data_IF_721622349489
#
_entry.id   IF_721622349489
#
_cell.length_a   1.000
_cell.length_b   1.000
_cell.length_c   1.000
_cell.angle_alpha   90.00
_cell.angle_beta   90.00
_cell.angle_gamma   90.00
#
_symmetry.space_group_name_H-M   'P 1'
#
loop_
_entity.id
_entity.type
_entity.pdbx_description
1 polymer ?
#
# COMPACT_ATOMS: atom_id res chain seq x y z
N UNK A 1 33.03 -24.21 -45.79
CA UNK A 1 33.54 -24.71 -44.38
C UNK A 1 33.34 -23.80 -43.17
N UNK A 2 32.52 -24.82 -41.98
CA UNK A 2 32.30 -24.54 -40.62
C UNK A 2 33.16 -25.38 -39.99
N UNK A 3 33.39 -24.44 -38.41
CA UNK A 3 33.24 -25.39 -37.64
C UNK A 3 32.53 -24.77 -36.33
N UNK A 4 31.59 -25.78 -36.23
CA UNK A 4 31.09 -25.62 -34.25
C UNK A 4 31.67 -26.08 -33.32
N UNK A 5 32.07 -25.99 -32.60
CA UNK A 5 31.47 -26.87 -30.86
C UNK A 5 31.33 -26.01 -30.06
N UNK A 6 30.94 -26.35 -28.97
CA UNK A 6 30.57 -27.55 -28.32
C UNK A 6 29.65 -27.79 -27.24
N UNK A 7 28.69 -28.03 -27.16
CA UNK A 7 27.75 -28.85 -26.06
C UNK A 7 28.56 -29.44 -24.70
N UNK A 8 28.29 -28.92 -23.46
CA UNK A 8 28.11 -29.96 -22.14
C UNK A 8 27.11 -29.11 -21.39
N UNK A 9 26.56 -30.12 -21.04
CA UNK A 9 26.52 -31.36 -20.69
C UNK A 9 26.49 -30.92 -18.71
N UNK A 10 26.41 -30.98 -17.77
CA UNK A 10 24.87 -32.06 -17.81
C UNK A 10 24.91 -32.12 -16.08
N UNK A 11 23.32 -32.59 -15.28
CA UNK A 11 23.50 -33.07 -13.89
C UNK A 11 23.34 -31.97 -12.75
N UNK A 12 22.38 -32.08 -11.77
CA UNK A 12 21.01 -32.93 -11.64
C UNK A 12 21.22 -32.72 -10.08
N UNK A 13 19.78 -33.38 -9.55
CA UNK A 13 19.71 -33.44 -8.31
C UNK A 13 19.18 -32.29 -6.84
N UNK A 14 18.60 -32.41 -6.17
CA UNK A 14 17.46 -33.24 -5.35
C UNK A 14 16.89 -32.66 -4.01
N UNK A 15 15.77 -33.56 -3.63
CA UNK A 15 15.15 -33.42 -2.76
C UNK A 15 13.80 -32.49 -2.07
N UNK A 16 12.83 -32.71 -2.57
CA UNK A 16 11.88 -33.27 -1.59
C UNK A 16 11.79 -32.99 -0.14
N UNK A 17 11.01 -32.20 0.46
CA UNK A 17 9.57 -32.83 1.17
C UNK A 17 9.77 -33.24 2.79
N UNK A 18 8.33 -32.75 2.72
CA UNK A 18 8.18 -33.33 4.04
C UNK A 18 7.89 -32.30 5.42
N UNK A 19 7.21 -31.69 6.11
CA UNK A 19 5.55 -32.48 6.40
C UNK A 19 5.30 -32.23 7.94
N UNK A 20 4.10 -32.09 8.04
CA UNK A 20 3.01 -31.87 9.17
C UNK A 20 4.20 -31.43 10.44
N UNK A 21 3.04 -30.37 11.27
CA UNK A 21 2.75 -31.47 12.61
C UNK A 21 1.64 -29.95 13.27
N UNK A 22 0.25 -30.27 13.47
CA UNK A 22 -0.39 -30.21 14.60
C UNK A 22 0.09 -30.08 15.46
N UNK A 23 -0.12 -29.53 16.69
CA UNK A 23 -0.86 -30.10 18.54
C UNK A 23 -1.02 -28.85 19.20
N UNK A 24 -2.17 -28.95 19.15
CA UNK A 24 -2.87 -28.28 20.03
C UNK A 24 -3.03 -29.28 21.53
N UNK A 25 -2.43 -29.17 22.74
CA UNK A 25 -4.11 -29.46 23.93
C UNK A 25 -4.98 -28.11 24.52
N UNK A 26 -6.31 -28.34 24.69
CA UNK A 26 -6.67 -27.95 25.76
C UNK A 26 -6.59 -28.56 26.77
N UNK A 27 -6.50 -27.84 27.84
CA UNK A 27 -6.70 -29.01 29.01
C UNK A 27 -7.29 -27.53 30.14
N UNK A 28 -9.06 -27.99 30.22
CA UNK A 28 -9.49 -27.35 31.41
C UNK A 28 -9.04 -28.29 32.75
N UNK A 29 -9.08 -27.34 33.73
CA UNK A 29 -8.97 -27.81 34.95
C UNK A 29 -9.19 -26.91 36.04
N UNK A 30 -10.06 -26.69 37.36
CA UNK A 30 -9.93 -26.73 38.56
C UNK A 30 -10.30 -25.64 39.01
N UNK A 31 -11.67 -25.30 39.66
CA UNK A 31 -12.19 -24.54 41.19
C UNK A 31 -11.10 -24.14 42.22
N UNK A 32 -11.11 -23.16 42.69
CA UNK A 32 -10.80 -22.69 43.77
C UNK A 32 -11.71 -21.19 43.95
N UNK A 33 -12.57 -21.55 44.78
CA UNK A 33 -13.01 -20.00 45.55
C UNK A 33 -12.60 -19.95 46.56
N UNK A 34 -11.89 -19.26 46.85
CA UNK A 34 -11.42 -18.27 47.57
C UNK A 34 -11.77 -16.62 48.10
N UNK A 35 -12.68 -16.27 49.40
CA UNK A 35 -12.82 -15.55 49.78
C UNK A 35 -11.92 -14.23 49.97
N UNK A 36 -12.62 -13.04 49.30
CA UNK A 36 -11.59 -11.17 49.74
C UNK A 36 -12.92 -10.26 49.32
N UNK A 37 -13.62 -10.18 50.61
CA UNK A 37 -14.17 -8.69 50.87
C UNK A 37 -13.01 -8.36 51.98
N UNK A 38 -12.61 -6.70 51.66
CA UNK A 38 -12.38 -5.79 52.29
C UNK A 38 -11.79 -4.93 50.98
N UNK A 39 -12.70 -3.54 51.42
CA UNK A 39 -12.42 -2.88 50.21
C UNK A 39 -11.41 -1.50 51.36
N UNK A 40 -10.49 -0.63 51.10
CA UNK A 40 -10.50 0.56 51.79
C UNK A 40 -9.51 1.28 50.82
N UNK A 41 -9.21 2.78 50.68
CA UNK A 41 -8.56 3.03 49.82
C UNK A 41 -7.49 3.24 49.31
N UNK A 42 -7.13 3.50 47.94
CA UNK A 42 -6.35 4.26 47.68
C UNK A 42 -6.49 4.86 46.05
N UNK A 43 -7.30 6.01 46.20
CA UNK A 43 -7.63 6.93 44.84
C UNK A 43 -6.26 7.35 44.45
N UNK A 44 -5.25 6.68 43.66
CA UNK A 44 -4.49 7.51 43.13
C UNK A 44 -4.83 7.75 41.76
N UNK A 45 -5.15 8.68 41.01
CA UNK A 45 -5.55 9.88 39.69
C UNK A 45 -4.91 8.93 38.56
N UNK A 46 -5.86 8.34 37.92
CA UNK A 46 -6.15 7.74 36.70
C UNK A 46 -7.00 8.75 35.75
N UNK A 47 -5.49 9.98 35.53
CA UNK A 47 -5.45 10.55 34.49
C UNK A 47 -5.33 9.58 33.32
N UNK A 48 -6.55 9.74 32.49
CA UNK A 48 -6.53 8.78 31.12
C UNK A 48 -5.00 9.07 30.46
N UNK A 49 -4.06 8.34 30.58
CA UNK A 49 -2.97 8.95 29.73
C UNK A 49 -3.32 8.42 28.09
N UNK A 50 -3.56 9.60 27.34
CA UNK A 50 -3.89 9.52 26.38
C UNK A 50 -2.67 9.52 25.81
N UNK A 51 -2.59 8.51 25.62
CA UNK A 51 -1.38 7.54 24.74
C UNK A 51 -1.30 8.61 23.37
N UNK A 52 -0.37 9.12 23.04
CA UNK A 52 -0.74 9.95 21.84
C UNK A 52 -1.15 8.95 20.77
N UNK A 53 -2.02 9.10 19.90
CA UNK A 53 -2.73 8.09 19.60
C UNK A 53 -1.96 8.16 17.91
N UNK A 54 -0.60 7.67 17.57
CA UNK A 54 0.22 8.23 16.61
C UNK A 54 -0.85 7.89 15.66
N UNK A 55 -0.82 8.96 14.52
CA UNK A 55 -1.78 8.40 13.73
C UNK A 55 -1.86 7.16 12.79
N UNK A 56 -2.76 6.75 12.58
CA UNK A 56 -2.65 4.73 11.90
C UNK A 56 -1.99 5.04 10.94
N UNK A 57 -1.13 4.52 10.43
CA UNK A 57 -0.92 4.12 9.04
C UNK A 57 -2.28 3.76 8.66
N UNK A 58 -2.40 4.80 6.59
CA UNK A 58 -3.06 4.88 6.21
C UNK A 58 -2.62 3.52 4.93
N UNK A 59 -3.52 3.30 4.07
CA UNK A 59 -3.68 2.46 3.25
C UNK A 59 -3.76 2.96 2.05
N UNK A 60 -3.36 3.27 0.53
CA UNK A 60 -3.35 3.28 -0.33
C UNK A 60 -4.90 3.79 -1.34
N UNK A 61 -6.04 3.19 -0.90
CA UNK A 61 -7.11 3.23 -1.04
C UNK A 61 -7.97 4.43 0.05
N UNK A 62 -7.48 4.45 1.52
CA UNK A 62 -7.71 5.43 2.17
C UNK A 62 -7.34 6.74 1.62
N UNK A 63 -5.93 6.74 1.19
CA UNK A 63 -5.57 8.20 0.88
C UNK A 63 -6.06 8.18 -0.27
N UNK A 64 -6.89 7.79 -1.48
CA UNK A 64 -7.22 7.82 -2.47
C UNK A 64 -8.35 8.51 -2.55
N UNK A 65 -8.94 7.99 -1.68
CA UNK A 65 -10.55 8.10 -1.15
C UNK A 65 -10.40 9.95 -1.05
N UNK A 66 -9.79 10.30 0.12
CA UNK A 66 -9.77 11.70 0.61
C UNK A 66 -9.13 12.64 -0.78
N UNK A 67 -8.82 12.07 -1.63
CA UNK A 67 -8.45 12.60 -3.07
C UNK A 67 -9.08 13.18 -4.07
N UNK A 68 -9.24 13.80 -4.93
CA UNK A 68 -10.13 14.24 -6.42
C UNK A 68 -9.74 13.04 -7.24
N UNK A 69 -10.87 12.45 -7.91
CA UNK A 69 -10.85 11.44 -8.61
C UNK A 69 -10.13 10.07 -8.44
N UNK A 70 -10.79 9.85 -6.90
CA UNK A 70 -9.57 8.77 -6.95
C UNK A 70 -8.18 8.85 -6.92
N UNK A 71 -7.74 9.76 -6.49
CA UNK A 71 -6.21 9.93 -6.50
C UNK A 71 -5.39 9.65 -7.95
N UNK A 72 -5.98 9.49 -8.74
CA UNK A 72 -5.61 9.42 -10.04
C UNK A 72 -4.97 10.93 -10.27
N UNK A 73 -3.66 10.50 -10.88
CA UNK A 73 -2.33 11.80 -11.43
C UNK A 73 -1.57 12.26 -10.18
N UNK A 74 -1.77 11.41 -9.14
CA UNK A 74 -1.49 11.92 -7.92
C UNK A 74 0.26 10.53 -7.91
N UNK A 75 0.75 11.04 -7.05
CA UNK A 75 2.38 10.55 -6.58
C UNK A 75 1.83 9.55 -5.12
N UNK A 76 2.07 8.27 -5.01
CA UNK A 76 2.11 7.42 -3.73
C UNK A 76 3.48 6.99 -3.35
N UNK A 77 4.13 7.01 -2.09
CA UNK A 77 5.25 6.82 -1.54
C UNK A 77 4.87 5.06 -0.89
N UNK A 78 5.86 4.67 -0.89
CA UNK A 78 5.96 3.36 0.51
C UNK A 78 7.03 3.56 1.77
N UNK A 79 6.31 3.52 2.91
CA UNK A 79 6.92 3.82 4.26
C UNK A 79 8.43 2.64 4.45
N UNK A 80 8.03 1.52 3.97
CA UNK A 80 9.09 0.85 3.81
C UNK A 80 10.18 0.89 3.00
N UNK A 81 10.03 1.49 1.84
CA UNK A 81 11.18 2.51 1.02
C UNK A 81 11.57 3.93 1.88
N UNK A 82 11.10 4.50 2.33
CA UNK A 82 11.81 5.81 3.22
C UNK A 82 12.39 4.86 4.54
N UNK A 83 12.37 4.06 5.23
CA UNK A 83 12.70 2.94 5.96
C UNK A 83 14.53 2.59 5.61
N UNK A 84 14.30 2.30 3.97
CA UNK A 84 15.38 2.45 3.24
C UNK A 84 16.24 3.12 2.72
N UNK A 85 15.63 4.11 3.06
CA UNK A 85 16.54 5.45 2.90
C UNK A 85 16.17 6.28 0.77
N UNK A 86 15.37 5.06 0.50
CA UNK A 86 14.90 6.14 -0.78
C UNK A 86 14.61 7.23 -0.87
N UNK A 87 14.71 8.39 -2.00
CA UNK A 87 14.29 9.41 -1.55
C UNK A 87 12.42 9.16 -2.38
N UNK A 88 11.45 9.83 -1.92
CA UNK A 88 10.41 9.68 -2.42
C UNK A 88 10.13 10.81 -3.77
N UNK A 89 10.99 11.90 -4.39
CA UNK A 89 11.01 11.87 -5.47
C UNK A 89 11.32 11.18 -6.75
N UNK A 90 12.31 9.98 -6.69
CA UNK A 90 12.99 9.06 -7.45
C UNK A 90 12.50 7.69 -7.15
N UNK A 91 11.51 7.65 -6.50
CA UNK A 91 11.27 6.73 -6.13
C UNK A 91 9.57 6.39 -5.66
N UNK A 92 8.30 6.84 -6.73
CA UNK A 92 7.55 6.66 -6.71
C UNK A 92 6.60 5.98 -7.52
N UNK A 93 5.30 5.89 -7.06
CA UNK A 93 4.26 5.24 -7.94
C UNK A 93 3.65 6.58 -8.61
N UNK A 94 3.21 6.76 -9.81
CA UNK A 94 1.84 7.48 -10.64
C UNK A 94 0.99 6.45 -10.32
N UNK A 95 -0.41 7.04 -9.98
CA UNK A 95 -1.44 6.12 -9.92
C UNK A 95 -2.26 7.15 -11.62
N UNK A 96 -2.53 5.78 -12.15
CA UNK A 96 -3.66 6.09 -13.85
C UNK A 96 -4.62 5.93 -13.01
N UNK A 97 -5.10 4.68 -12.54
CA UNK A 97 -6.24 4.14 -12.35
C UNK A 97 -6.63 3.58 -10.80
N UNK A 98 -7.77 3.67 -10.19
CA UNK A 98 -7.99 3.21 -9.50
C UNK A 98 -9.41 2.59 -9.23
N UNK A 99 -9.97 1.41 -9.26
CA UNK A 99 -11.08 0.82 -9.23
C UNK A 99 -11.36 0.27 -7.90
N UNK A 100 -12.02 0.92 -7.11
CA UNK A 100 -12.54 0.50 -5.66
C UNK A 100 -13.88 -0.43 -5.85
N UNK A 101 -13.68 -1.36 -4.40
CA UNK A 101 -14.98 -1.91 -4.20
C UNK A 101 -15.45 -1.92 -2.98
N UNK A 102 -16.72 -1.94 -3.43
CA UNK A 102 -17.28 -1.38 -2.27
C UNK A 102 -17.73 -2.57 -0.98
N UNK A 103 -17.58 -2.68 0.20
CA UNK A 103 -16.99 -3.59 1.00
C UNK A 103 -18.18 -3.26 2.41
N UNK A 104 -18.45 -3.89 3.26
CA UNK A 104 -19.22 -3.63 4.63
C UNK A 104 -18.38 -2.68 5.40
N UNK A 105 -17.28 -2.70 5.34
CA UNK A 105 -15.75 -1.89 5.51
C UNK A 105 -15.68 -0.27 5.43
N UNK A 106 -16.41 -0.72 4.07
CA UNK A 106 -16.33 1.13 3.14
C UNK A 106 -15.38 0.62 1.70
N UNK A 107 -15.25 1.62 1.10
CA UNK A 107 -14.39 2.23 0.36
C UNK A 107 -12.89 1.45 0.10
N UNK A 108 -12.15 0.30 0.81
CA UNK A 108 -11.00 0.16 2.12
C UNK A 108 -10.42 -1.13 0.59
N UNK A 109 -10.63 -1.15 -0.46
CA UNK A 109 -10.58 -2.65 -0.94
C UNK A 109 -10.79 -2.10 -2.45
N UNK A 110 -9.84 -2.76 -3.64
CA UNK A 110 -9.37 -2.57 -4.47
C UNK A 110 -8.83 -2.92 -5.43
N UNK A 111 -8.61 -2.51 -6.67
CA UNK A 111 -7.41 -2.52 -7.56
C UNK A 111 -6.88 -1.26 -8.00
N UNK A 112 -5.64 -0.73 -7.89
CA UNK A 112 -5.15 0.04 -8.67
C UNK A 112 -3.78 0.09 -9.70
N UNK A 113 -3.75 0.61 -10.53
CA UNK A 113 -2.59 0.84 -11.96
C UNK A 113 -1.88 2.16 -11.72
N UNK A 114 -1.00 2.05 -12.35
CA UNK A 114 0.33 3.20 -12.17
C UNK A 114 1.39 2.86 -12.75
N UNK A 115 2.24 3.92 -12.70
CA UNK A 115 3.78 4.18 -13.63
C UNK A 115 4.80 3.76 -12.35
N UNK A 116 5.61 3.37 -12.59
CA UNK A 116 6.45 3.01 -11.59
C UNK A 116 7.82 4.28 -11.97
N UNK A 117 8.13 5.03 -11.08
CA UNK A 117 9.40 5.88 -11.02
C UNK A 117 10.15 4.82 -10.10
N UNK A 118 11.60 4.52 -10.93
CA UNK A 118 12.60 3.81 -9.67
C UNK A 118 13.93 4.41 -10.31
N UNK A 119 14.67 4.98 -9.20
CA UNK A 119 15.94 5.66 -9.58
C UNK A 119 15.53 6.72 -10.56
N UNK A 120 14.27 7.52 -10.34
CA UNK A 120 14.54 8.73 -11.41
C UNK A 120 14.31 8.44 -12.61
N UNK A 121 13.98 6.93 -13.14
CA UNK A 121 13.84 6.74 -14.40
C UNK A 121 11.76 6.51 -13.89
N UNK A 122 11.14 6.74 -15.40
CA UNK A 122 9.63 5.91 -15.60
C UNK A 122 9.63 5.02 -16.44
N UNK A 123 9.15 3.65 -15.54
CA UNK A 123 8.88 2.71 -16.53
C UNK A 123 7.79 3.20 -18.13
N UNK A 124 7.38 4.13 -18.04
CA UNK A 124 6.41 4.34 -19.26
C UNK A 124 5.08 3.60 -19.07
N UNK A 125 5.27 1.89 -19.04
CA UNK A 125 4.39 1.32 -18.88
C UNK A 125 3.35 1.07 -17.42
N UNK A 126 2.40 0.91 -17.83
CA UNK A 126 1.07 1.00 -16.89
C UNK A 126 1.52 -0.35 -16.23
N UNK A 127 1.37 -0.55 -15.05
CA UNK A 127 1.61 -1.94 -14.04
C UNK A 127 0.46 -1.81 -12.99
N UNK A 128 -0.46 -2.91 -12.50
CA UNK A 128 -1.04 -3.28 -11.10
C UNK A 128 -0.11 -3.01 -10.02
N UNK A 129 -0.33 -2.05 -9.12
CA UNK A 129 0.46 -1.99 -8.21
C UNK A 129 0.05 -2.66 -6.90
N UNK A 130 0.87 -3.49 -6.14
CA UNK A 130 0.83 -4.57 -5.39
C UNK A 130 1.02 -4.13 -4.23
N UNK A 131 0.58 -4.83 -3.42
CA UNK A 131 0.63 -4.53 -1.79
C UNK A 131 -0.30 -3.01 -1.54
N UNK A 132 -1.39 -2.84 -2.23
CA UNK A 132 -1.67 -1.35 -2.34
C UNK A 132 -2.65 -1.62 -0.98
N UNK A 133 -3.17 -2.62 -0.33
CA UNK A 133 -3.88 -2.96 1.16
C UNK A 133 -3.33 -2.52 2.57
N UNK A 134 -1.54 -2.53 2.21
CA UNK A 134 -0.65 -2.33 3.21
C UNK A 134 -1.07 -0.67 3.61
N UNK A 135 -0.55 -1.02 5.31
CA UNK A 135 -1.14 0.50 5.97
C UNK A 135 0.62 0.54 5.81
N UNK A 136 1.15 1.61 4.71
CA UNK A 136 2.49 1.68 4.39
C UNK A 136 2.51 2.75 3.34
N UNK A 137 1.37 3.33 3.02
CA UNK A 137 1.55 4.05 1.77
C UNK A 137 1.29 5.55 2.40
N UNK A 138 2.10 6.57 1.65
CA UNK A 138 1.82 8.17 1.96
C UNK A 138 1.33 8.84 0.72
N UNK A 139 1.03 9.82 0.22
CA UNK A 139 0.67 11.17 -0.44
C UNK A 139 2.12 11.26 -0.26
N UNK A 140 2.44 11.67 -1.96
CA UNK A 140 3.56 13.16 -2.17
C UNK A 140 2.76 13.49 -2.66
N UNK A 141 2.83 15.03 -2.32
CA UNK A 141 2.15 16.28 -2.82
C UNK A 141 3.00 16.49 -3.92
N UNK A 142 2.19 17.06 -5.34
CA UNK A 142 3.45 17.11 -6.47
C UNK A 142 3.81 18.85 -6.70
N UNK A 143 5.15 18.62 -6.59
CA UNK A 143 5.39 20.32 -6.11
C UNK A 143 5.28 21.26 -7.73
N UNK A 144 4.09 22.28 -7.31
CA UNK A 144 3.05 23.20 -8.02
C UNK A 144 3.74 23.64 -9.32
N UNK A 145 5.28 23.28 -9.39
CA UNK A 145 5.79 23.92 -10.62
C UNK A 145 5.19 22.50 -11.73
N UNK A 146 5.22 21.58 -11.83
CA UNK A 146 4.86 20.46 -12.62
C UNK A 146 3.76 20.89 -12.92
N UNK A 147 2.67 21.18 -12.39
CA UNK A 147 1.00 21.47 -12.11
C UNK A 147 0.95 22.89 -13.48
N UNK A 148 1.85 23.65 -13.25
CA UNK A 148 1.92 24.50 -13.97
C UNK A 148 2.50 23.90 -15.76
N UNK A 149 3.45 23.40 -15.39
CA UNK A 149 4.13 22.96 -16.67
C UNK A 149 3.33 21.60 -17.39
N UNK A 150 2.14 21.07 -16.98
CA UNK A 150 1.11 20.42 -17.64
C UNK A 150 0.20 21.46 -18.29
N UNK A 151 0.75 21.70 -19.59
CA UNK A 151 -0.46 22.24 -20.54
C UNK A 151 -1.13 21.79 -20.31
N UNK A 152 -2.60 22.70 -20.22
CA UNK A 152 -3.58 22.21 -20.50
C UNK A 152 -4.27 21.97 -21.07
N UNK A 153 -4.48 20.82 -21.50
CA UNK A 153 -5.29 20.08 -22.75
C UNK A 153 -6.18 20.98 -23.13
N UNK A 154 -5.79 21.17 -24.90
CA UNK A 154 -6.43 22.04 -25.56
C UNK A 154 -8.04 22.01 -25.47
N UNK A 155 -8.67 22.23 -24.62
CA UNK A 155 -9.99 21.57 -24.47
C UNK A 155 -10.94 22.61 -25.28
N UNK A 156 -11.46 22.06 -26.19
CA UNK A 156 -12.45 21.95 -27.22
C UNK A 156 -12.92 23.63 -27.44
N UNK A 157 -12.05 23.74 -28.69
CA UNK A 157 -12.58 24.87 -29.57
C UNK A 157 -14.74 24.02 -30.13
N UNK A 158 -14.96 24.07 -29.43
CA UNK A 158 -16.34 23.45 -29.80
C UNK A 158 -17.20 24.85 -30.91
N UNK A 159 -17.04 24.34 -32.06
CA UNK A 159 -17.46 25.26 -33.29
C UNK A 159 -19.24 25.06 -33.22
N UNK A 160 -19.73 25.58 -32.18
CA UNK A 160 -21.08 25.60 -32.93
C UNK A 160 -21.54 26.17 -33.92
N UNK A 161 -21.81 25.76 -34.86
CA UNK A 161 -22.31 25.92 -36.08
C UNK A 161 -23.64 25.89 -36.52
N UNK A 162 -24.56 26.69 -35.75
CA UNK A 162 -25.91 27.60 -35.96
C UNK A 162 -26.03 27.13 -37.68
N UNK A 163 -27.32 26.91 -37.83
CA UNK A 163 -28.16 27.34 -39.15
C UNK A 163 -28.99 26.30 -39.77
N UNK A 164 -30.11 26.46 -39.21
CA UNK A 164 -30.93 27.26 -40.43
C UNK A 164 -31.42 26.80 -41.60
#
# INVERSE_FOLDING_TARGET
MIPRPSLRGVHSLLSHMFVTNLQRPLHLSNRGSFRQLCSDAAEAATTPRHRLQLPKQKNLYDLASILPRFGVGSRFFRNSWARKGYDPVDYHWEVTRVVLRQTDEGLKRGSAWGVLRWKGVSTGTVKSIRSTCKREWRYIPEPVSTVLARKPPASARMSGADSA
#
